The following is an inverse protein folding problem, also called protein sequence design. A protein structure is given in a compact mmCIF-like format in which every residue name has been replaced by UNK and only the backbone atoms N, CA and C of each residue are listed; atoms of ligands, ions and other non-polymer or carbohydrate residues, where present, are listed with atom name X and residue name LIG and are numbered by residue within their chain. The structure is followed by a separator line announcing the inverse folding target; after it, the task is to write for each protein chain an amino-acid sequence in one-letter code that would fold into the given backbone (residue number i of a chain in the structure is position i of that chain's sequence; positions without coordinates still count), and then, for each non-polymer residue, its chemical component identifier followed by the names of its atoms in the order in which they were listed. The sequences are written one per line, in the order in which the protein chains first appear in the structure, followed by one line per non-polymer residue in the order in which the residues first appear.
data_IF_110582250186
#
_entry.id   IF_110582250186
#
_cell.length_a   1.000
_cell.length_b   1.000
_cell.length_c   1.000
_cell.angle_alpha   90.00
_cell.angle_beta   90.00
_cell.angle_gamma   90.00
#
_symmetry.space_group_name_H-M   'P 1'
#
loop_
_entity.id
_entity.type
_entity.pdbx_description
1 polymer ?
#
# COMPACT_ATOMS: atom_id res chain seq x y z
N UNK A 1 -7.44 7.90 11.29
CA UNK A 1 -7.15 7.86 12.77
C UNK A 1 -6.86 8.99 14.16
N UNK A 2 -6.62 10.29 13.42
CA UNK A 2 -6.66 11.91 14.06
C UNK A 2 -7.49 12.11 14.84
N UNK A 3 -8.99 11.70 14.36
CA UNK A 3 -10.45 12.02 14.36
C UNK A 3 -11.14 10.64 15.20
N UNK A 4 -10.46 9.92 15.15
CA UNK A 4 -11.23 8.40 15.83
C UNK A 4 -12.12 8.61 17.09
N UNK A 5 -11.57 10.20 18.13
CA UNK A 5 -12.39 10.38 19.17
C UNK A 5 -13.86 11.10 18.65
N UNK A 6 -13.73 11.75 17.30
CA UNK A 6 -14.75 12.28 16.78
C UNK A 6 -15.90 11.50 16.29
N UNK A 7 -15.04 10.08 15.55
CA UNK A 7 -16.01 9.20 14.61
C UNK A 7 -16.68 8.58 15.78
N UNK A 8 -16.34 7.92 17.50
CA UNK A 8 -16.64 7.51 18.25
C UNK A 8 -15.74 5.73 17.83
N UNK A 9 -14.80 5.98 17.71
CA UNK A 9 -13.53 4.83 16.96
C UNK A 9 -13.39 4.65 15.65
N UNK A 10 -12.81 3.66 15.60
CA UNK A 10 -12.02 3.30 13.98
C UNK A 10 -13.58 2.79 13.06
N UNK A 11 -13.94 3.65 12.34
CA UNK A 11 -15.05 3.51 11.59
C UNK A 11 -14.87 3.16 9.96
N UNK A 12 -15.13 2.18 9.48
CA UNK A 12 -14.87 1.85 7.85
C UNK A 12 -15.88 2.80 7.50
N UNK A 13 -15.45 3.23 6.05
CA UNK A 13 -16.02 4.59 5.27
C UNK A 13 -16.11 3.81 4.21
N UNK A 14 -17.30 4.55 3.41
CA UNK A 14 -17.58 4.03 1.77
C UNK A 14 -18.75 2.80 1.82
N UNK A 15 -19.44 2.61 3.14
CA UNK A 15 -20.38 1.42 3.29
C UNK A 15 -21.76 1.49 2.79
N UNK A 16 -22.19 2.99 3.01
CA UNK A 16 -23.37 3.31 3.00
C UNK A 16 -23.70 4.83 1.82
N UNK A 17 -24.05 4.85 0.95
CA UNK A 17 -24.13 5.87 -0.38
C UNK A 17 -23.97 6.97 0.35
N UNK A 18 -24.60 7.69 1.82
CA UNK A 18 -23.82 9.07 2.11
C UNK A 18 -22.03 9.07 2.13
N UNK A 19 -22.26 8.02 2.70
CA UNK A 19 -20.21 8.09 3.47
C UNK A 19 -20.09 8.00 2.31
N UNK A 20 -19.90 7.36 0.79
CA UNK A 20 -19.32 7.53 -0.80
C UNK A 20 -19.27 8.40 -1.36
N UNK A 21 -20.65 8.75 -0.96
CA UNK A 21 -20.78 10.30 -1.52
C UNK A 21 -19.90 11.60 -1.33
N UNK A 22 -19.94 11.70 0.07
CA UNK A 22 -19.34 12.93 0.65
C UNK A 22 -17.91 12.52 0.65
N UNK A 23 -17.18 11.34 1.09
CA UNK A 23 -15.71 10.90 0.71
C UNK A 23 -15.26 11.54 -0.82
N UNK A 24 -16.14 10.89 -2.09
CA UNK A 24 -15.89 11.05 -3.26
C UNK A 24 -16.00 12.87 -3.86
N UNK A 25 -17.14 13.54 -2.89
CA UNK A 25 -16.93 14.94 -2.79
C UNK A 25 -15.53 15.57 -2.78
N UNK A 26 -15.29 14.92 -1.25
CA UNK A 26 -14.36 15.43 -0.34
C UNK A 26 -12.70 15.28 -1.46
N UNK A 27 -12.98 13.97 -2.02
CA UNK A 27 -11.57 13.90 -2.69
C UNK A 27 -10.97 14.82 -4.14
N UNK A 28 -12.63 15.12 -4.73
CA UNK A 28 -12.60 16.31 -5.79
C UNK A 28 -12.46 17.37 -5.87
N UNK A 29 -12.16 17.78 -3.89
CA UNK A 29 -12.13 18.91 -3.40
C UNK A 29 -10.88 19.13 -3.16
N UNK A 30 -10.55 17.89 -2.75
CA UNK A 30 -8.68 18.04 -2.70
C UNK A 30 -7.73 18.33 -4.29
N UNK A 31 -8.18 16.99 -4.97
CA UNK A 31 -7.59 17.24 -6.81
C UNK A 31 -8.08 18.57 -7.14
N UNK A 32 -8.69 19.41 -7.09
CA UNK A 32 -9.19 20.65 -7.21
C UNK A 32 -8.22 21.71 -6.84
N UNK A 33 -7.50 21.73 -5.56
CA UNK A 33 -7.12 22.94 -4.73
C UNK A 33 -5.37 22.17 -5.00
N UNK A 34 -4.97 20.88 -6.26
CA UNK A 34 -3.90 20.25 -6.37
C UNK A 34 -3.32 19.80 -5.43
N UNK A 35 -3.69 18.72 -4.49
CA UNK A 35 -3.12 17.99 -3.94
C UNK A 35 -2.18 16.84 -4.84
N UNK A 36 -1.09 16.21 -4.84
CA UNK A 36 -0.51 15.38 -6.05
C UNK A 36 -0.84 13.82 -5.42
N UNK A 37 -1.51 13.73 -4.26
CA UNK A 37 -2.45 12.38 -4.28
C UNK A 37 -2.91 12.06 -3.32
N UNK A 38 -3.78 11.24 -3.42
CA UNK A 38 -5.16 10.53 -2.01
C UNK A 38 -4.72 9.65 -1.48
N UNK A 39 -4.98 9.19 -0.17
CA UNK A 39 -4.76 8.08 0.36
C UNK A 39 -6.29 7.62 1.33
N UNK A 40 -6.65 6.69 0.67
CA UNK A 40 -7.96 6.18 1.09
C UNK A 40 -8.08 5.11 2.26
N UNK A 41 -8.35 5.15 3.61
CA UNK A 41 -8.45 4.23 4.19
C UNK A 41 -9.42 3.60 5.44
N UNK A 42 -9.76 2.37 5.66
CA UNK A 42 -11.10 1.84 5.84
C UNK A 42 -11.75 1.76 5.06
N UNK A 43 -11.54 1.41 4.01
CA UNK A 43 -12.78 1.50 3.19
C UNK A 43 -13.11 0.28 2.52
N UNK A 44 -14.06 -0.50 2.28
CA UNK A 44 -14.17 -1.56 1.08
C UNK A 44 -13.75 -1.50 -0.56
N UNK A 45 -13.51 -2.32 -1.06
CA UNK A 45 -12.39 -2.23 -2.18
C UNK A 45 -13.34 -1.89 -3.54
N UNK A 46 -14.73 -1.59 -3.47
CA UNK A 46 -15.62 -1.21 -4.62
C UNK A 46 -15.65 0.40 -4.89
N UNK A 47 -15.96 0.93 -3.80
CA UNK A 47 -16.33 2.38 -3.37
C UNK A 47 -14.95 2.98 -3.18
N UNK A 48 -13.85 2.33 -2.93
CA UNK A 48 -12.44 2.72 -3.49
C UNK A 48 -12.22 2.84 -4.77
N UNK A 49 -12.70 1.67 -5.71
CA UNK A 49 -12.62 1.49 -7.25
C UNK A 49 -12.79 2.68 -7.51
N UNK A 50 -14.30 3.05 -7.22
CA UNK A 50 -14.91 4.35 -7.94
C UNK A 50 -14.27 5.84 -7.54
N UNK A 51 -13.58 5.76 -6.73
CA UNK A 51 -13.02 6.73 -6.30
C UNK A 51 -11.70 6.93 -7.26
N UNK A 52 -11.21 6.30 -6.99
CA UNK A 52 -9.52 5.79 -7.79
C UNK A 52 -10.00 6.31 -9.50
N UNK A 53 -11.07 5.47 -10.03
CA UNK A 53 -11.54 5.78 -11.17
C UNK A 53 -11.60 7.28 -11.76
N UNK A 54 -12.35 7.92 -10.98
CA UNK A 54 -12.86 9.09 -10.85
C UNK A 54 -12.16 10.45 -11.17
N UNK A 55 -10.83 9.97 -10.00
CA UNK A 55 -9.53 11.25 -10.00
C UNK A 55 -8.34 11.05 -11.42
N UNK A 56 -7.71 12.39 -11.39
CA UNK A 56 -7.08 12.03 -12.58
C UNK A 56 -5.26 11.94 -11.70
N UNK A 57 -5.67 12.06 -10.25
CA UNK A 57 -4.31 11.94 -9.36
C UNK A 57 -4.07 10.53 -8.63
N UNK A 58 -3.15 9.81 -8.52
CA UNK A 58 -2.84 8.57 -7.87
C UNK A 58 -3.89 9.08 -6.58
N UNK A 59 -4.23 7.21 -6.47
CA UNK A 59 -4.90 7.22 -5.25
C UNK A 59 -4.33 5.97 -4.86
N UNK A 60 -4.07 5.85 -3.33
CA UNK A 60 -3.62 5.06 -2.28
C UNK A 60 -4.10 4.19 -2.08
N UNK A 61 -4.36 2.79 -0.73
CA UNK A 61 -5.12 2.46 -0.04
C UNK A 61 -4.50 2.12 1.07
N UNK A 62 -4.78 1.28 1.97
CA UNK A 62 -4.87 1.17 3.18
C UNK A 62 -5.75 0.57 3.90
N UNK A 63 -6.00 -0.81 3.79
CA UNK A 63 -7.44 -1.13 4.21
C UNK A 63 -8.64 -0.50 3.39
N UNK A 64 -8.08 -0.68 1.55
CA UNK A 64 -9.08 0.11 0.95
C UNK A 64 -9.05 -0.83 -0.14
N UNK A 65 -8.50 -2.33 -0.47
CA UNK A 65 -8.76 -3.15 -1.28
C UNK A 65 -7.95 -2.78 -2.26
N UNK A 66 -7.96 -3.76 -3.21
CA UNK A 66 -6.60 -3.75 -4.45
C UNK A 66 -7.08 -2.84 -5.65
N UNK A 67 -8.26 -2.70 -5.87
CA UNK A 67 -8.60 -1.52 -6.86
C UNK A 67 -8.22 -0.32 -6.90
N UNK A 68 -6.93 0.12 -6.59
CA UNK A 68 -6.74 1.44 -6.24
C UNK A 68 -5.04 1.52 -6.73
N UNK A 69 -4.74 2.86 -7.15
CA UNK A 69 -3.28 2.71 -8.05
C UNK A 69 -1.87 2.34 -7.42
N UNK A 70 -1.56 2.53 -5.32
CA UNK A 70 -0.86 1.86 -4.80
C UNK A 70 -1.44 1.37 -3.34
N UNK A 71 -0.40 1.16 -2.91
CA UNK A 71 -0.63 0.49 -1.36
C UNK A 71 -0.08 0.98 -0.11
N UNK A 72 -0.68 1.15 0.64
CA UNK A 72 0.38 1.73 1.79
C UNK A 72 -0.10 0.76 3.31
N UNK A 73 1.26 -0.24 3.89
CA UNK A 73 1.22 -0.27 5.14
C UNK A 73 1.99 0.02 6.20
N UNK A 74 1.85 -0.64 7.60
CA UNK A 74 2.72 0.00 8.30
C UNK A 74 4.45 -1.29 8.75
N UNK A 75 5.10 -0.44 8.36
CA UNK A 75 6.00 -1.31 8.98
C UNK A 75 6.23 -2.02 9.64
N UNK A 76 5.97 -1.90 10.92
CA UNK A 76 5.67 -2.85 11.94
C UNK A 76 4.50 -4.37 11.87
N UNK A 77 3.48 -3.62 11.11
CA UNK A 77 2.23 -4.58 10.73
C UNK A 77 3.08 -5.75 10.05
N UNK A 78 3.28 -4.99 8.85
CA UNK A 78 4.60 -5.81 8.23
C UNK A 78 5.02 -7.11 8.21
N UNK A 79 6.00 -6.49 9.03
CA UNK A 79 6.76 -7.25 10.30
C UNK A 79 6.59 -8.20 11.14
N UNK A 80 5.11 -8.06 11.48
CA UNK A 80 4.60 -8.57 12.82
C UNK A 80 5.55 -8.61 14.13
N UNK A 81 5.59 -6.77 14.51
CA UNK A 81 6.80 -6.42 15.32
C UNK A 81 5.76 -6.58 16.70
N UNK A 82 4.48 -6.36 16.46
CA UNK A 82 3.35 -6.33 17.49
C UNK A 82 2.63 -7.29 17.57
N UNK A 83 2.86 -8.45 18.48
CA UNK A 83 2.51 -9.51 19.12
C UNK A 83 0.78 -9.69 19.49
N UNK A 84 0.35 -8.50 19.87
CA UNK A 84 -1.15 -8.25 20.98
C UNK A 84 -1.86 -7.37 19.76
N UNK A 85 -1.70 -6.93 19.09
CA UNK A 85 -2.10 -5.97 17.92
C UNK A 85 -1.78 -5.84 16.72
N UNK A 86 -2.73 -6.31 15.20
CA UNK A 86 -2.84 -6.27 14.20
C UNK A 86 -4.06 -6.03 13.47
N UNK A 87 -3.88 -5.07 12.98
CA UNK A 87 -5.10 -4.66 11.77
C UNK A 87 -5.36 -5.40 11.11
N UNK A 88 -6.67 -6.26 11.37
CA UNK A 88 -7.30 -7.49 10.20
C UNK A 88 -6.88 -7.28 8.76
N UNK A 89 -6.56 -6.38 8.29
CA UNK A 89 -6.49 -5.78 7.04
C UNK A 89 -5.05 -5.95 6.49
N UNK A 90 -4.38 -5.66 7.23
CA UNK A 90 -2.79 -5.78 7.01
C UNK A 90 -2.15 -7.35 7.54
N UNK A 91 -1.71 -7.76 6.47
CA UNK A 91 -0.57 -9.08 6.41
C UNK A 91 0.90 -9.26 7.02
N UNK A 92 1.29 -10.29 7.62
CA UNK A 92 2.54 -10.42 7.71
C UNK A 92 2.98 -11.12 7.21
N UNK A 93 4.38 -10.54 6.64
CA UNK A 93 4.99 -11.23 5.36
C UNK A 93 6.39 -12.35 5.72
N UNK A 94 6.69 -11.74 7.20
CA UNK A 94 7.54 -12.55 7.65
C UNK A 94 7.23 -14.52 7.21
N UNK A 95 6.15 -14.63 7.43
CA UNK A 95 6.09 -16.08 7.19
C UNK A 95 5.94 -16.58 5.78
N UNK A 96 5.99 -15.66 4.63
CA UNK A 96 6.03 -16.22 3.44
C UNK A 96 7.26 -16.48 2.91
N UNK A 97 8.58 -15.41 3.78
CA UNK A 97 9.84 -15.26 3.01
C UNK A 97 10.39 -16.44 4.26
N UNK A 98 9.85 -17.04 5.10
CA UNK A 98 10.68 -17.74 6.25
C UNK A 98 11.52 -18.98 5.11
N UNK A 99 11.26 -19.60 4.47
CA UNK A 99 11.95 -20.46 3.67
C UNK A 99 12.91 -20.25 3.06
N UNK A 100 12.95 -19.11 2.31
CA UNK A 100 13.68 -18.48 1.71
C UNK A 100 15.10 -18.07 2.40
N UNK A 101 14.35 -17.27 3.67
CA UNK A 101 15.56 -17.01 4.80
C UNK A 101 16.31 -18.49 5.42
N UNK A 102 16.11 -19.02 5.56
CA UNK A 102 16.52 -20.68 6.06
C UNK A 102 17.15 -21.02 4.80
N UNK A 103 17.09 -20.98 3.18
CA UNK A 103 17.85 -21.37 2.49
C UNK A 103 18.83 -20.72 2.70
N UNK A 104 18.62 -19.20 2.10
CA UNK A 104 20.02 -18.02 2.66
C UNK A 104 20.90 -18.50 3.54
N UNK A 105 20.43 -18.84 4.78
CA UNK A 105 21.49 -18.67 5.91
C UNK A 105 22.41 -20.56 5.65
N UNK A 106 21.70 -21.04 5.18
CA UNK A 106 22.43 -22.41 4.68
C UNK A 106 23.31 -22.72 3.78
N UNK A 107 23.53 -21.36 2.87
CA UNK A 107 24.47 -21.07 2.59
C UNK A 107 25.92 -20.60 2.77
N UNK A 108 25.41 -20.00 4.37
CA UNK A 108 26.72 -18.97 4.45
C UNK A 108 27.99 -19.71 4.93
N UNK A 109 28.78 -20.31 4.68
CA UNK A 109 29.72 -20.88 5.30
C UNK A 109 30.55 -20.31 6.18
N UNK A 110 31.06 -19.07 6.19
CA UNK A 110 31.63 -18.12 6.66
C UNK A 110 31.00 -16.89 7.54
N UNK A 111 29.69 -17.16 8.47
CA UNK A 111 28.77 -16.14 9.20
C UNK A 111 29.66 -15.03 9.32
N UNK A 112 30.62 -14.93 10.15
CA UNK A 112 31.75 -13.67 10.67
C UNK A 112 32.63 -12.88 9.82
N UNK A 113 32.48 -13.54 8.49
CA UNK A 113 33.18 -13.15 7.12
C UNK A 113 31.98 -11.98 7.06
N UNK A 114 31.15 -12.59 6.47
CA UNK A 114 29.82 -11.94 5.88
C UNK A 114 29.47 -10.67 6.82
N UNK A 115 29.38 -10.97 8.06
CA UNK A 115 29.62 -9.61 8.65
C UNK A 115 29.92 -8.79 9.08
N UNK A 116 31.45 -9.09 8.05
CA UNK A 116 32.20 -8.10 8.68
C UNK A 116 32.55 -7.18 7.47
N UNK A 117 32.26 -7.77 6.12
CA UNK A 117 32.52 -7.32 4.62
C UNK A 117 31.32 -6.41 4.24
N UNK A 118 29.66 -7.45 4.60
CA UNK A 118 28.56 -6.72 4.10
C UNK A 118 27.92 -5.38 5.16
N UNK A 119 28.34 -6.09 6.34
CA UNK A 119 27.36 -4.75 7.96
C UNK A 119 26.00 -5.70 8.05
N UNK A 120 25.75 -6.50 7.17
CA UNK A 120 24.73 -7.52 7.27
C UNK A 120 24.32 -8.08 8.32
N UNK A 121 23.11 -8.64 8.43
CA UNK A 121 22.84 -9.44 10.37
C UNK A 121 21.22 -10.43 10.01
N UNK A 122 21.41 -10.92 10.27
CA UNK A 122 20.23 -11.99 9.36
C UNK A 122 18.75 -11.12 9.80
N UNK A 123 18.57 -10.39 10.86
CA UNK A 123 17.25 -9.29 10.82
C UNK A 123 17.06 -8.64 10.10
N UNK A 124 18.26 -7.85 9.33
CA UNK A 124 18.15 -7.01 8.26
C UNK A 124 18.01 -7.52 6.84
N UNK A 125 18.72 -8.54 6.33
CA UNK A 125 17.86 -9.40 5.49
C UNK A 125 16.49 -9.93 5.74
N UNK A 126 16.05 -10.65 6.60
CA UNK A 126 15.04 -11.18 6.47
C UNK A 126 14.07 -9.86 6.53
N UNK A 127 14.10 -8.95 6.93
CA UNK A 127 13.09 -7.38 7.04
C UNK A 127 13.14 -7.02 5.33
N UNK A 128 14.29 -7.12 5.08
CA UNK A 128 14.61 -6.87 3.36
C UNK A 128 13.51 -7.78 2.49
N UNK A 129 13.57 -9.13 2.69
CA UNK A 129 13.01 -10.03 1.98
C UNK A 129 11.28 -9.87 2.07
N UNK A 130 11.08 -9.54 3.65
CA UNK A 130 9.46 -9.39 4.11
C UNK A 130 9.51 -7.83 3.01
N UNK A 131 10.10 -6.92 3.06
CA UNK A 131 9.24 -5.85 1.83
C UNK A 131 9.53 -5.97 0.96
N UNK A 132 10.31 -6.63 0.22
CA UNK A 132 10.47 -7.14 -0.84
C UNK A 132 9.51 -8.10 -1.51
N UNK A 133 8.56 -9.10 -0.88
CA UNK A 133 7.71 -9.68 -1.23
C UNK A 133 6.66 -8.40 -0.79
N UNK A 134 6.44 -7.82 -0.14
CA UNK A 134 5.09 -7.08 -0.01
C UNK A 134 5.00 -6.27 -1.55
N UNK A 135 6.59 -5.47 -1.76
CA UNK A 135 6.38 -4.89 -3.03
C UNK A 135 5.86 -5.88 -4.39
N UNK A 136 6.20 -7.36 -4.24
CA UNK A 136 5.94 -7.91 -5.38
C UNK A 136 4.39 -8.35 -5.41
N UNK A 137 4.19 -8.70 -4.04
CA UNK A 137 2.78 -9.42 -4.11
C UNK A 137 1.56 -7.77 -4.46
N UNK A 138 1.95 -6.79 -4.30
CA UNK A 138 1.40 -5.58 -4.28
C UNK A 138 1.26 -5.46 -6.32
N UNK A 139 2.88 -5.31 -6.99
CA UNK A 139 2.30 -5.08 -8.31
C UNK A 139 2.14 -6.44 -9.31
N UNK A 140 2.46 -7.46 -8.60
CA UNK A 140 0.95 -8.36 -9.45
C UNK A 140 -0.41 -8.45 -8.64
N UNK A 141 -0.59 -7.17 -8.39
CA UNK A 141 -2.11 -7.32 -7.53
C UNK A 141 -2.92 -8.70 -6.55
N UNK A 142 -1.68 -9.04 -5.87
CA UNK A 142 -2.31 -10.28 -5.52
C UNK A 142 -2.30 -9.89 -3.19
N UNK A 143 -1.63 -8.68 -3.29
CA UNK A 143 -2.06 -7.89 -2.23
C UNK A 143 -2.69 -6.39 -2.42
N UNK A 144 -3.87 -6.23 -1.34
CA UNK A 144 -4.18 -6.77 -0.55
C UNK A 144 -5.49 -8.28 -1.67
N UNK A 145 -5.38 -9.08 -0.41
CA UNK A 145 -6.17 -10.16 -1.32
C UNK A 145 -7.68 -10.04 -0.70
N UNK A 146 -8.93 -10.50 -0.48
CA UNK A 146 -10.13 -10.41 -0.42
C UNK A 146 -10.03 -10.58 1.08
N UNK A 147 -9.42 -11.59 1.64
CA UNK A 147 -8.88 -11.57 2.94
C UNK A 147 -8.84 -10.74 3.57
N UNK A 148 -7.92 -9.78 3.25
CA UNK A 148 -7.15 -8.32 3.61
C UNK A 148 -8.57 -7.08 3.52
N UNK A 149 -9.22 -7.32 3.03
CA UNK A 149 -10.84 -6.43 2.47
C UNK A 149 -11.57 -6.10 3.01
N UNK A 150 -12.15 -4.76 3.45
CA UNK A 150 -13.48 -5.06 4.03
C UNK A 150 -14.40 -5.49 3.30
N UNK A 151 -15.43 -6.10 4.17
CA UNK A 151 -16.54 -6.53 3.23
C UNK A 151 -17.39 -5.71 2.69
N UNK A 152 -18.06 -5.85 1.91
CA UNK A 152 -19.63 -5.32 1.36
C UNK A 152 -20.60 -6.17 1.08
N UNK A 153 -20.91 -6.34 1.40
CA UNK A 153 -22.61 -7.11 1.48
C UNK A 153 -23.25 -6.60 -0.08
N UNK A 154 -24.41 -7.34 -0.49
CA UNK A 154 -24.57 -7.37 -1.92
C UNK A 154 -25.97 -6.02 -1.82
N UNK A 155 -26.49 -5.63 -0.42
CA UNK A 155 -27.70 -4.69 -0.32
C UNK A 155 -26.95 -3.10 -0.09
N UNK A 156 -25.85 -3.05 0.56
CA UNK A 156 -24.71 -2.23 0.72
C UNK A 156 -24.41 -1.85 -1.01
N UNK A 157 -24.04 -2.54 -1.30
CA UNK A 157 -23.26 -2.28 -2.28
C UNK A 157 -24.41 -2.12 -3.76
N UNK A 158 -25.58 -2.52 -3.24
CA UNK A 158 -26.76 -2.11 -4.35
C UNK A 158 -27.18 -0.38 -3.32
N UNK A 159 -27.03 -0.07 -2.77
CA UNK A 159 -27.16 1.00 -2.13
C UNK A 159 -26.54 1.97 -2.72
N UNK A 160 -24.73 1.66 -2.91
CA UNK A 160 -24.16 2.77 -3.74
C UNK A 160 -23.97 2.73 -5.25
N UNK A 161 -24.11 1.57 -5.67
CA UNK A 161 -25.11 2.19 -7.35
C UNK A 161 -25.88 2.91 -7.14
N UNK A 162 -27.12 2.88 -6.34
CA UNK A 162 -27.88 4.18 -6.66
C UNK A 162 -27.43 5.93 -6.05
N UNK A 163 -26.01 5.52 -6.16
CA UNK A 163 -25.54 6.95 -6.04
C UNK A 163 -25.52 7.57 -7.61
N UNK A 164 -25.34 8.86 -7.20
CA UNK A 164 -25.61 9.91 -8.56
C UNK A 164 -24.01 9.80 -9.33
N UNK A 165 -22.73 9.44 -7.76
CA UNK A 165 -21.45 9.40 -9.00
C UNK A 165 -20.97 7.83 -9.28
N UNK A 166 -21.76 7.39 -9.45
CA UNK A 166 -21.74 5.81 -9.06
C UNK A 166 -21.76 5.35 -10.93
N UNK A 167 -19.85 4.94 -11.14
CA UNK A 167 -19.76 4.59 -12.73
C UNK A 167 -19.79 3.20 -12.74
N UNK A 168 -20.23 2.78 -14.58
CA UNK A 168 -20.04 1.32 -14.68
C UNK A 168 -19.03 1.64 -15.39
N UNK A 169 -17.94 0.59 -14.70
CA UNK A 169 -16.42 1.00 -15.07
C UNK A 169 -16.14 -0.77 -15.80
N UNK A 170 -15.61 -0.41 -17.15
CA UNK A 170 -15.41 -1.63 -17.27
C UNK A 170 -14.27 -2.48 -17.03
N UNK A 171 -15.18 -3.78 -17.02
CA UNK A 171 -14.44 -5.08 -15.99
C UNK A 171 -13.12 -5.31 -16.63
N UNK A 172 -11.96 -4.41 -17.70
CA UNK A 172 -11.37 -5.00 -17.99
C UNK A 172 -10.54 -3.58 -17.28
N UNK A 173 -9.40 -3.06 -16.34
CA UNK A 173 -8.89 -2.18 -16.15
C UNK A 173 -8.08 -1.85 -17.59
N UNK A 174 -8.37 -0.46 -18.30
CA UNK A 174 -6.95 0.13 -18.23
C UNK A 174 -6.12 -0.18 -17.08
N UNK A 175 -5.39 -1.15 -17.25
CA UNK A 175 -3.94 -0.59 -16.43
C UNK A 175 -3.44 0.34 -17.07
N UNK A 176 -3.51 1.33 -15.99
CA UNK A 176 -2.19 2.09 -16.27
C UNK A 176 -1.02 1.67 -16.52
N UNK A 177 -1.23 1.41 -17.94
CA UNK A 177 0.32 1.27 -18.57
C UNK A 177 1.65 2.47 -18.19
N UNK A 178 1.17 2.16 -16.44
CA UNK A 178 2.61 2.97 -15.81
C UNK A 178 4.05 1.98 -16.61
N UNK A 179 4.34 2.70 -17.86
CA UNK A 179 5.77 2.41 -18.63
C UNK A 179 6.80 1.99 -17.54
N UNK A 180 6.79 1.10 -17.00
CA UNK A 180 7.98 0.71 -15.98
C UNK A 180 9.12 1.67 -16.20
N UNK A 181 9.59 2.07 -17.28
CA UNK A 181 10.32 3.20 -17.56
C UNK A 181 10.01 4.99 -16.95
N UNK A 182 8.54 5.00 -16.47
CA UNK A 182 8.46 6.53 -16.67
C UNK A 182 8.16 6.54 -15.05
N UNK A 183 7.83 5.25 -13.97
CA UNK A 183 7.66 5.19 -12.81
C UNK A 183 9.33 5.04 -12.59
N UNK A 184 10.18 6.53 -12.25
CA UNK A 184 11.26 6.49 -11.27
C UNK A 184 11.10 5.72 -9.88
N UNK A 185 12.03 4.95 -9.30
CA UNK A 185 12.68 3.60 -8.96
C UNK A 185 11.99 4.19 -7.28
N UNK A 186 10.82 5.39 -7.05
CA UNK A 186 10.76 6.46 -5.71
C UNK A 186 9.87 5.43 -5.18
N UNK A 187 10.54 4.59 -4.02
CA UNK A 187 9.39 4.33 -2.41
C UNK A 187 9.22 5.51 -2.19
N UNK A 188 8.07 5.63 -1.74
CA UNK A 188 7.44 6.94 -0.79
C UNK A 188 7.35 6.24 0.43
N UNK A 189 8.68 5.85 0.94
CA UNK A 189 8.93 5.36 2.53
C UNK A 189 8.71 6.33 3.21
N UNK A 190 7.34 7.44 3.95
CA UNK A 190 7.58 8.04 4.82
C UNK A 190 8.35 8.07 5.65
N UNK A 191 9.69 9.24 6.17
CA UNK A 191 10.43 9.35 6.76
C UNK A 191 10.11 11.04 6.89
N UNK A 192 9.90 11.56 7.73
CA UNK A 192 9.66 13.24 8.17
C UNK A 192 10.68 13.76 7.32
N UNK A 193 9.92 14.42 6.62
CA UNK A 193 10.65 15.66 5.69
C UNK A 193 10.74 17.01 6.42
N UNK A 194 11.03 17.06 6.82
CA UNK A 194 11.66 19.03 7.35
C UNK A 194 11.69 20.03 5.71
N UNK A 195 10.64 20.72 5.51
CA UNK A 195 10.26 21.49 4.23
C UNK A 195 11.46 22.64 4.87
N UNK A 196 12.23 22.91 3.92
CA UNK A 196 13.22 24.07 3.96
C UNK A 196 13.24 24.33 2.54
N UNK A 197 12.50 25.64 3.04
CA UNK A 197 12.08 26.11 0.86
C UNK A 197 13.34 26.70 0.10
N UNK A 198 13.51 26.24 -0.86
CA UNK A 198 13.94 27.20 -1.78
C UNK A 198 13.83 26.05 -3.01
N UNK A 199 13.57 26.11 -4.64
CA UNK A 199 13.12 25.07 -5.33
C UNK A 199 14.46 24.68 -5.78
N UNK A 200 14.42 23.35 -6.32
CA UNK A 200 15.23 22.70 -7.66
C UNK A 200 16.32 21.45 -7.01
N UNK A 201 16.17 20.36 -7.37
CA UNK A 201 16.49 19.17 -7.67
C UNK A 201 17.00 18.14 -6.65
N UNK A 202 15.76 17.37 -6.78
CA UNK A 202 15.69 16.13 -6.00
C UNK A 202 17.39 15.32 -6.12
N UNK A 203 17.96 15.59 -5.66
CA UNK A 203 19.19 14.41 -5.98
C UNK A 203 18.57 12.95 -5.50
N UNK A 204 18.38 12.23 -6.71
CA UNK A 204 18.60 10.41 -6.80
C UNK A 204 19.63 9.75 -6.15
N UNK A 205 19.52 9.23 -5.19
CA UNK A 205 20.60 8.55 -4.69
C UNK A 205 20.21 7.27 -4.73
N UNK A 206 20.25 7.09 -6.38
CA UNK A 206 20.33 5.10 -6.67
C UNK A 206 20.90 4.10 -5.66
N UNK A 207 19.88 3.39 -5.01
CA UNK A 207 20.23 1.90 -4.52
C UNK A 207 20.20 0.62 -5.54
N UNK A 208 21.55 0.56 -6.28
CA UNK A 208 21.32 -0.60 -6.95
C UNK A 208 21.24 -1.83 -6.22
N UNK A 209 20.11 -2.81 -6.49
CA UNK A 209 20.16 -3.84 -5.88
C UNK A 209 21.53 -4.92 -6.01
N UNK A 210 21.89 -5.68 -5.21
CA UNK A 210 22.89 -6.72 -5.00
C UNK A 210 22.89 -7.07 -5.75
N UNK A 211 23.86 -7.48 -7.05
CA UNK A 211 23.91 -8.53 -7.83
C UNK A 211 23.66 -10.00 -7.66
N UNK A 212 22.71 -10.45 -8.36
CA UNK A 212 22.41 -12.36 -8.07
C UNK A 212 22.19 -12.31 -7.01
N UNK A 213 20.94 -12.43 -6.70
CA UNK A 213 20.20 -13.79 -6.39
C UNK A 213 19.47 -14.78 -7.00
N UNK A 214 19.46 -16.13 -7.42
CA UNK A 214 18.44 -17.32 -8.25
C UNK A 214 17.37 -17.42 -7.43
N UNK A 215 16.29 -17.58 -8.69
CA UNK A 215 15.37 -17.51 -8.88
C UNK A 215 14.56 -18.81 -8.18
#
# INVERSE_FOLDING_TARGET
PQSTASFGGYRVQGKTKKSFEATIEDAWALEEVGVFAILLEAMPSMPAEQIAFQLDIPVYGIGAGGRVDGQLIIMHDLLGDYQTFRPWFAKCFIPDVEGAFHQYLSQISEPRKVGRETREDGIRVLRRMAVQRYIEDVRMGKYPGEEYSYPLKAEELEELKSSRYWKDIPKEPSMITNDPTQLGSGIVVGLSAECNGRGREVNRVDVEPPAHLPV
#
